data_IF_507959235134
#
_entry.id   IF_507959235134
#
_cell.length_a   1.000
_cell.length_b   1.000
_cell.length_c   1.000
_cell.angle_alpha   90.00
_cell.angle_beta   90.00
_cell.angle_gamma   90.00
#
_symmetry.space_group_name_H-M   'P 1'
#
loop_
_entity.id
_entity.type
_entity.pdbx_description
1 polymer ?
#
# COMPACT_ATOMS: atom_id res chain seq x y z
N UNK A 1 2.57 -2.49 16.44
CA UNK A 1 3.35 -1.56 15.98
C UNK A 1 2.54 -0.09 15.11
N UNK A 2 1.66 -0.39 14.30
CA UNK A 2 0.43 0.59 14.52
C UNK A 2 -0.29 1.38 15.79
N UNK A 3 -0.18 2.83 15.98
CA UNK A 3 -1.04 2.90 16.82
C UNK A 3 -2.59 2.64 17.21
N UNK A 4 -2.68 2.38 18.28
CA UNK A 4 -3.95 1.42 18.65
C UNK A 4 -5.25 2.28 18.52
N UNK A 5 -5.29 3.93 18.02
CA UNK A 5 -6.07 4.30 17.56
C UNK A 5 -6.36 4.67 15.88
N UNK A 6 -4.97 4.19 15.31
CA UNK A 6 -5.39 4.04 14.13
C UNK A 6 -6.40 2.55 13.65
N UNK A 7 -7.33 2.94 12.55
CA UNK A 7 -8.42 2.27 12.29
C UNK A 7 -7.75 0.62 12.28
N UNK A 8 -7.00 0.36 11.53
CA UNK A 8 -6.39 -1.14 11.29
C UNK A 8 -5.63 -1.49 12.50
N UNK A 9 -4.97 -0.93 13.56
CA UNK A 9 -4.50 -1.63 14.52
C UNK A 9 -5.51 -2.19 15.53
N UNK A 10 -6.62 -0.76 15.71
CA UNK A 10 -7.81 -1.17 16.67
C UNK A 10 -8.16 -2.37 16.31
N UNK A 11 -8.79 -2.31 15.07
CA UNK A 11 -9.52 -3.43 14.23
C UNK A 11 -8.70 -4.68 14.04
N UNK A 12 -7.76 -4.84 13.61
CA UNK A 12 -6.92 -5.93 12.82
C UNK A 12 -6.13 -6.83 14.72
N UNK A 13 -5.81 -5.89 15.36
CA UNK A 13 -5.35 -6.73 16.12
C UNK A 13 -6.18 -6.28 17.76
N UNK A 14 -6.44 -5.20 18.21
CA UNK A 14 -7.52 -5.15 19.35
C UNK A 14 -8.42 -6.03 19.11
N UNK A 15 -9.59 -5.88 18.10
CA UNK A 15 -11.02 -6.12 18.63
C UNK A 15 -11.09 -7.58 17.92
N UNK A 16 -10.08 -7.58 16.84
CA UNK A 16 -10.28 -9.53 16.02
C UNK A 16 -9.35 -10.15 17.16
N UNK A 17 -8.28 -9.85 17.92
CA UNK A 17 -7.74 -10.85 19.13
C UNK A 17 -8.33 -10.80 20.23
N UNK A 18 -8.70 -9.51 20.60
CA UNK A 18 -9.74 -9.71 21.94
C UNK A 18 -10.86 -10.94 21.67
N UNK A 19 -11.71 -10.33 20.68
CA UNK A 19 -13.11 -11.69 19.97
C UNK A 19 -12.34 -13.41 20.52
N UNK A 20 -11.51 -13.08 20.11
CA UNK A 20 -11.20 -14.57 19.76
C UNK A 20 -9.84 -15.10 21.34
N UNK A 21 -10.26 -14.67 22.13
CA UNK A 21 -9.52 -14.55 23.12
C UNK A 21 -8.18 -14.58 23.04
N UNK A 22 -7.11 -13.93 22.30
CA UNK A 22 -6.15 -13.84 21.67
C UNK A 22 -5.36 -12.46 22.95
N UNK A 23 -3.72 -13.14 22.74
CA UNK A 23 -3.06 -12.04 23.73
C UNK A 23 -2.41 -10.81 22.23
N UNK A 24 -2.24 -9.79 23.17
CA UNK A 24 -1.90 -8.76 21.98
C UNK A 24 -0.67 -7.90 23.16
N UNK A 25 0.65 -8.40 22.46
CA UNK A 25 1.62 -7.62 23.08
C UNK A 25 2.12 -6.24 22.66
N UNK A 26 2.18 -5.28 22.99
CA UNK A 26 1.91 -4.25 22.69
C UNK A 26 3.73 -3.72 22.27
N UNK A 27 4.16 -3.02 21.53
CA UNK A 27 5.48 -2.75 20.78
C UNK A 27 4.91 -0.55 21.38
N UNK A 28 5.64 -0.50 22.29
CA UNK A 28 5.55 1.23 22.39
C UNK A 28 6.00 2.05 22.20
N UNK A 29 7.48 1.78 21.39
CA UNK A 29 8.52 2.76 20.56
C UNK A 29 8.49 2.23 19.26
N UNK A 30 7.79 1.83 18.54
CA UNK A 30 7.90 0.79 17.04
C UNK A 30 9.22 1.79 15.85
N UNK A 31 9.48 2.76 16.43
CA UNK A 31 10.94 3.52 15.87
C UNK A 31 11.79 3.62 16.21
N UNK A 32 12.14 2.49 17.40
CA UNK A 32 13.16 1.44 18.49
C UNK A 32 13.46 0.20 17.70
N UNK A 33 14.07 0.12 16.70
CA UNK A 33 13.88 -1.21 15.45
C UNK A 33 14.97 -1.93 16.16
N UNK A 34 15.85 -1.64 17.00
CA UNK A 34 16.73 -2.58 17.87
C UNK A 34 16.08 -2.99 19.37
N UNK A 35 15.41 -2.24 19.40
CA UNK A 35 14.00 -2.25 21.09
C UNK A 35 13.05 -3.62 20.46
N UNK A 36 12.40 -3.53 19.35
CA UNK A 36 11.07 -4.30 18.87
C UNK A 36 12.27 -5.32 18.45
N UNK A 37 13.46 -5.61 17.77
CA UNK A 37 13.74 -7.26 17.49
C UNK A 37 13.86 -7.43 18.99
N UNK A 38 14.28 -6.88 19.98
CA UNK A 38 14.39 -7.58 21.33
C UNK A 38 13.13 -8.11 22.36
N UNK A 39 12.50 -7.46 21.55
CA UNK A 39 10.66 -7.91 21.95
C UNK A 39 10.12 -8.67 21.64
N UNK A 40 10.74 -9.02 20.12
CA UNK A 40 10.54 -10.12 18.98
C UNK A 40 11.00 -11.37 19.74
N UNK A 41 12.23 -11.29 20.04
CA UNK A 41 13.16 -12.21 20.58
C UNK A 41 12.20 -13.00 22.10
N UNK A 42 11.48 -12.15 22.18
CA UNK A 42 11.49 -12.18 23.92
C UNK A 42 9.69 -13.19 24.32
N UNK A 43 9.14 -13.19 23.26
CA UNK A 43 7.74 -13.39 22.41
C UNK A 43 7.32 -14.60 21.84
N UNK A 44 6.72 -15.17 22.06
CA UNK A 44 6.03 -16.34 20.74
C UNK A 44 4.79 -15.69 20.31
N UNK A 45 5.36 -15.04 18.92
CA UNK A 45 3.84 -14.16 18.13
C UNK A 45 3.30 -15.12 17.41
N UNK A 46 1.81 -15.06 17.39
CA UNK A 46 1.23 -15.85 16.01
C UNK A 46 1.01 -15.06 15.00
N UNK A 47 1.23 -13.79 14.84
CA UNK A 47 0.58 -12.66 14.12
C UNK A 47 1.24 -11.82 14.36
N UNK A 48 1.60 -10.87 13.10
CA UNK A 48 2.26 -9.21 12.86
C UNK A 48 1.96 -8.83 11.90
N UNK A 49 1.80 -7.49 11.90
CA UNK A 49 0.67 -6.17 11.64
C UNK A 49 1.48 -5.16 11.08
N UNK A 50 1.82 -4.79 10.07
CA UNK A 50 2.36 -3.43 10.03
C UNK A 50 2.20 -2.62 8.34
N UNK A 51 3.04 -1.85 8.34
CA UNK A 51 3.26 -1.00 7.19
C UNK A 51 4.86 -1.31 6.65
N UNK A 52 4.81 -1.24 4.90
CA UNK A 52 5.89 -1.57 4.15
C UNK A 52 7.53 -1.14 5.74
N UNK A 53 6.75 -0.18 5.37
CA UNK A 53 8.50 0.88 6.07
C UNK A 53 8.86 -0.30 7.65
N UNK A 54 8.27 -0.50 8.24
CA UNK A 54 8.03 -1.38 9.48
C UNK A 54 8.53 -2.48 8.89
N UNK A 55 8.15 -3.59 8.00
CA UNK A 55 9.09 -4.68 7.45
C UNK A 55 9.99 -4.79 7.40
N UNK A 56 10.42 -3.48 6.16
CA UNK A 56 12.04 -2.81 5.71
C UNK A 56 12.61 -3.03 6.93
N UNK A 57 12.50 -1.85 7.90
CA UNK A 57 13.39 -1.51 8.59
C UNK A 57 13.74 -2.62 9.92
N UNK A 58 12.98 -3.86 10.06
CA UNK A 58 12.68 -5.17 10.73
C UNK A 58 13.82 -5.54 9.94
N UNK A 59 13.41 -6.03 8.50
CA UNK A 59 15.20 -6.97 7.74
C UNK A 59 16.11 -6.34 7.68
N UNK A 60 16.31 -4.99 7.89
CA UNK A 60 17.30 -4.35 7.76
C UNK A 60 17.84 -4.27 9.58
N UNK A 61 17.27 -4.48 10.37
CA UNK A 61 17.77 -4.82 11.54
C UNK A 61 18.51 -5.69 12.15
N UNK A 62 20.02 -5.52 12.93
CA UNK A 62 20.92 -7.11 12.87
C UNK A 62 20.06 -7.26 13.95
N UNK A 63 20.26 -8.62 13.84
CA UNK A 63 19.45 -9.53 14.33
C UNK A 63 18.39 -10.15 14.57
N UNK A 64 17.63 -9.67 13.57
CA UNK A 64 16.20 -9.96 13.25
C UNK A 64 16.00 -11.22 12.56
N UNK A 65 16.73 -11.84 11.88
CA UNK A 65 17.18 -13.09 11.19
C UNK A 65 17.67 -14.22 12.43
N UNK A 66 17.88 -13.65 13.51
CA UNK A 66 17.63 -14.73 14.68
C UNK A 66 16.56 -14.95 15.45
N UNK A 67 15.38 -14.36 14.89
CA UNK A 67 14.01 -14.26 15.90
C UNK A 67 13.61 -15.53 15.74
N UNK A 68 12.63 -15.91 16.43
CA UNK A 68 12.57 -17.75 16.38
C UNK A 68 11.00 -17.31 15.31
N UNK A 69 10.61 -17.16 14.65
CA UNK A 69 9.64 -17.64 13.47
C UNK A 69 8.80 -18.80 13.61
N UNK A 70 8.91 -19.75 14.64
CA UNK A 70 8.11 -21.03 14.44
C UNK A 70 7.14 -21.13 14.78
N UNK A 71 6.21 -20.11 15.44
CA UNK A 71 4.97 -20.08 15.66
C UNK A 71 4.13 -18.64 14.30
N UNK A 72 4.86 -17.73 14.21
CA UNK A 72 4.31 -17.14 13.49
C UNK A 72 3.64 -17.86 11.87
N UNK A 73 2.28 -17.31 11.55
CA UNK A 73 1.49 -17.79 11.08
C UNK A 73 1.03 -16.80 10.07
N UNK A 74 0.91 -15.57 10.68
CA UNK A 74 -0.22 -14.50 9.79
C UNK A 74 0.79 -13.09 9.54
N UNK A 75 1.04 -12.70 8.67
CA UNK A 75 1.74 -11.43 8.52
C UNK A 75 1.02 -11.09 7.81
N UNK A 76 0.58 -9.53 7.94
CA UNK A 76 -0.37 -8.69 7.45
C UNK A 76 0.41 -7.32 7.06
N UNK A 77 0.14 -6.81 5.96
CA UNK A 77 0.85 -5.32 5.38
C UNK A 77 -0.72 -4.59 5.23
N UNK A 78 -0.52 -3.51 5.31
CA UNK A 78 -1.64 -2.67 4.85
C UNK A 78 -1.45 -1.07 5.06
N UNK A 79 -1.96 -0.05 4.72
CA UNK A 79 -2.00 1.22 5.15
C UNK A 79 -0.97 2.06 3.97
N UNK A 80 -0.65 0.77 3.07
CA UNK A 80 0.64 1.56 2.24
C UNK A 80 0.89 0.42 1.57
N UNK A 81 0.96 0.28 0.17
CA UNK A 81 1.47 -0.56 -0.97
C UNK A 81 2.74 -1.57 -0.14
N UNK A 82 3.28 -2.56 -0.34
CA UNK A 82 3.66 -3.48 0.43
C UNK A 82 4.97 -3.47 -0.89
N UNK A 83 5.82 -3.40 -1.09
CA UNK A 83 7.17 -3.68 -2.37
C UNK A 83 7.78 -4.81 -2.38
N UNK A 84 7.33 -5.16 -3.41
CA UNK A 84 8.03 -6.61 -3.54
C UNK A 84 9.17 -7.34 -2.77
N UNK A 85 10.39 -6.67 -3.38
CA UNK A 85 11.25 -6.92 -2.90
C UNK A 85 11.64 -7.07 -1.10
N UNK A 86 10.66 -6.42 -0.82
CA UNK A 86 10.32 -6.23 0.84
C UNK A 86 9.44 -8.07 1.14
N UNK A 87 8.78 -8.27 0.83
CA UNK A 87 7.68 -9.55 0.56
C UNK A 87 8.31 -10.43 0.15
N UNK A 88 9.42 -10.20 -1.07
CA UNK A 88 10.22 -11.61 -0.95
C UNK A 88 11.16 -12.12 0.11
N UNK A 89 11.83 -10.73 0.54
CA UNK A 89 12.67 -10.83 1.58
C UNK A 89 12.14 -11.26 3.13
N UNK A 90 11.07 -10.94 3.10
CA UNK A 90 10.64 -10.98 4.31
C UNK A 90 10.35 -12.64 4.67
N UNK A 91 9.62 -12.82 3.24
CA UNK A 91 9.37 -14.67 3.28
C UNK A 91 10.18 -15.33 3.20
N UNK A 92 11.05 -15.18 2.60
CA UNK A 92 12.52 -15.76 2.96
C UNK A 92 13.50 -15.41 4.46
N UNK A 93 13.14 -14.58 4.95
CA UNK A 93 13.58 -15.12 6.48
C UNK A 93 12.55 -15.32 7.54
N UNK A 94 11.41 -15.01 7.33
CA UNK A 94 10.38 -15.52 8.33
C UNK A 94 9.85 -17.02 8.05
N UNK A 95 9.96 -17.20 6.67
CA UNK A 95 9.17 -18.40 6.11
C UNK A 95 7.64 -18.21 5.79
N UNK A 96 6.84 -17.44 6.40
CA UNK A 96 5.56 -16.56 6.26
C UNK A 96 5.34 -15.62 5.11
N UNK A 97 4.61 -15.79 4.22
CA UNK A 97 3.92 -14.99 3.44
C UNK A 97 3.75 -13.43 3.82
N UNK A 98 4.16 -12.31 3.52
CA UNK A 98 3.83 -11.15 3.98
C UNK A 98 2.22 -10.67 2.96
N UNK A 99 0.84 -10.81 3.53
CA UNK A 99 -0.31 -11.12 2.82
C UNK A 99 -0.43 -9.07 2.53
N UNK A 100 -0.96 -8.65 2.17
CA UNK A 100 -1.32 -7.32 1.47
C UNK A 100 -2.90 -7.26 1.81
N UNK A 101 -3.65 -6.27 2.44
CA UNK A 101 -4.70 -6.20 2.63
C UNK A 101 -5.13 -4.42 2.44
N UNK A 102 -6.37 -4.33 2.22
CA UNK A 102 -6.84 -2.59 1.50
C UNK A 102 -7.98 -2.42 2.20
N UNK A 103 -7.55 -1.15 2.31
CA UNK A 103 -8.94 -0.57 3.09
C UNK A 103 -8.88 0.98 3.91
N UNK A 104 -9.46 1.24 4.69
CA UNK A 104 -9.69 2.77 4.78
C UNK A 104 -10.70 2.98 6.34
N UNK A 105 -10.24 3.91 6.85
CA UNK A 105 -10.95 4.02 7.94
C UNK A 105 -12.70 4.17 7.77
N UNK A 106 -13.37 4.93 6.50
CA UNK A 106 -14.51 4.81 5.95
C UNK A 106 -14.65 3.57 5.59
N UNK A 107 -13.99 2.21 5.89
CA UNK A 107 -14.53 0.79 5.72
C UNK A 107 -14.11 0.48 6.64
N UNK A 108 -13.77 0.52 8.16
CA UNK A 108 -13.76 -0.17 9.18
C UNK A 108 -12.77 -1.42 9.54
N UNK A 109 -11.37 -1.39 9.21
CA UNK A 109 -10.74 -1.00 7.76
C UNK A 109 -10.95 -1.58 6.82
N UNK A 110 -11.09 -3.17 6.55
CA UNK A 110 -10.43 -3.78 6.05
C UNK A 110 -12.35 -4.04 4.70
N UNK A 111 -11.49 -3.93 3.22
CA UNK A 111 -12.47 -4.27 2.46
C UNK A 111 -11.94 -5.05 1.49
N UNK A 112 -10.81 -5.37 1.34
CA UNK A 112 -9.62 -6.59 0.49
C UNK A 112 -8.84 -6.86 1.19
N UNK A 113 -8.68 -8.34 0.83
CA UNK A 113 -7.61 -8.98 1.44
C UNK A 113 -6.65 -10.18 0.90
N UNK A 114 -5.57 -10.21 0.48
CA UNK A 114 -4.93 -11.84 -0.21
C UNK A 114 -5.38 -12.73 0.45
N UNK A 115 -5.71 -13.63 -0.35
CA UNK A 115 -6.09 -15.35 0.66
C UNK A 115 -4.53 -15.69 0.69
N UNK A 116 -4.61 -16.22 2.12
CA UNK A 116 -3.80 -16.60 2.60
C UNK A 116 -3.09 -18.51 1.69
N UNK A 117 -1.91 -17.79 2.29
CA UNK A 117 -1.28 -19.67 1.08
C UNK A 117 -0.36 -18.93 -0.12
N UNK A 118 -1.16 -20.43 -1.04
CA UNK A 118 -0.54 -20.04 -2.84
C UNK A 118 -1.45 -19.64 -3.45
N UNK A 119 -2.50 -19.47 -3.42
CA UNK A 119 -3.24 -18.01 -3.69
C UNK A 119 -2.93 -16.77 -3.77
N UNK A 120 -2.32 -16.35 -2.86
CA UNK A 120 -1.97 -14.83 -2.62
C UNK A 120 -1.36 -14.39 -3.56
N UNK A 121 -1.31 -13.09 -4.21
CA UNK A 121 -0.98 -12.93 -5.61
C UNK A 121 0.02 -11.11 -4.97
N UNK A 122 1.22 -11.46 -5.16
CA UNK A 122 2.00 -10.17 -4.79
C UNK A 122 1.79 -8.86 -5.91
N UNK A 123 1.93 -7.61 -5.25
CA UNK A 123 1.67 -6.70 -5.67
C UNK A 123 -0.18 -6.10 -6.18
N UNK A 124 -1.09 -7.00 -5.57
CA UNK A 124 -2.52 -6.95 -5.62
C UNK A 124 -2.77 -7.03 -4.16
N UNK A 125 -3.93 -5.98 -3.52
CA UNK A 125 -4.27 -6.41 -2.25
C UNK A 125 -5.70 -7.09 -2.10
N UNK A 126 -5.74 -7.97 -2.81
CA UNK A 126 -6.42 -9.42 -2.92
C UNK A 126 -7.85 -9.25 -3.47
N UNK A 127 -8.89 -9.71 -2.84
CA UNK A 127 -10.25 -9.70 -3.14
C UNK A 127 -11.29 -9.10 -2.47
N UNK A 128 -12.44 -9.18 -2.56
CA UNK A 128 -13.46 -8.02 -1.45
C UNK A 128 -13.25 -8.70 -0.46
N UNK A 129 -13.78 -8.52 1.14
CA UNK A 129 -13.79 -9.71 2.11
C UNK A 129 -15.52 -9.57 1.92
N UNK A 130 -15.95 -10.40 2.41
CA UNK A 130 -17.18 -11.62 2.59
C UNK A 130 -17.95 -10.53 3.12
N UNK A 131 -19.19 -10.18 2.07
CA UNK A 131 -20.16 -9.18 2.44
C UNK A 131 -20.14 -7.91 1.43
N UNK A 132 -18.98 -7.91 0.43
CA UNK A 132 -18.43 -6.22 0.34
C UNK A 132 -18.61 -6.68 -1.34
N UNK A 133 -18.86 -5.51 -1.82
CA UNK A 133 -19.19 -5.66 -2.93
C UNK A 133 -17.74 -4.34 -3.68
N UNK A 134 -17.02 -4.63 -4.77
CA UNK A 134 -16.19 -3.64 -5.24
C UNK A 134 -16.20 -3.29 -6.64
N UNK A 135 -15.93 -1.76 -7.79
CA UNK A 135 -16.23 -1.87 -8.54
C UNK A 135 -14.99 -0.57 -9.04
N UNK A 136 -14.74 -0.15 -10.13
CA UNK A 136 -14.14 0.84 -10.86
C UNK A 136 -14.56 1.62 -11.83
N UNK A 137 -14.76 3.32 -11.20
CA UNK A 137 -16.05 3.54 -12.42
C UNK A 137 -14.73 4.91 -13.07
N UNK A 138 -15.69 5.48 -14.15
CA UNK A 138 -14.83 6.53 -14.88
C UNK A 138 -14.96 8.10 -14.09
N UNK A 139 -14.50 8.82 -15.25
CA UNK A 139 -14.63 10.41 -14.26
C UNK A 139 -15.88 10.69 -14.61
N UNK A 140 -16.98 9.92 -15.37
CA UNK A 140 -18.41 10.23 -15.04
C UNK A 140 -19.79 9.37 -14.50
N UNK A 141 -18.68 9.19 -13.48
CA UNK A 141 -19.46 7.94 -12.73
C UNK A 141 -20.25 6.74 -12.97
N UNK A 142 -19.64 6.20 -14.99
CA UNK A 142 -19.79 5.09 -14.41
C UNK A 142 -18.97 3.91 -14.90
N UNK A 143 -19.87 2.85 -14.31
CA UNK A 143 -18.72 1.57 -14.12
C UNK A 143 -18.07 0.64 -15.18
N UNK A 144 -16.59 0.37 -15.08
CA UNK A 144 -16.35 0.33 -15.84
C UNK A 144 -15.78 -1.19 -16.06
N UNK A 145 -15.18 -1.75 -17.52
CA UNK A 145 -15.33 -3.63 -17.27
C UNK A 145 -14.10 -3.83 -16.55
N UNK A 146 -13.77 -5.39 -16.08
CA UNK A 146 -12.74 -5.70 -15.44
C UNK A 146 -11.55 -5.56 -16.43
N UNK A 147 -10.64 -5.08 -15.75
CA UNK A 147 -9.10 -5.06 -16.37
C UNK A 147 -9.28 -3.74 -16.74
N UNK A 148 -10.05 -2.60 -16.56
CA UNK A 148 -9.90 -1.15 -17.00
C UNK A 148 -9.36 -0.33 -15.80
N UNK A 149 -9.08 0.58 -16.17
CA UNK A 149 -8.42 1.90 -14.96
C UNK A 149 -9.80 2.34 -14.39
N UNK A 150 -9.78 2.71 -12.85
CA UNK A 150 -10.55 3.89 -13.22
C UNK A 150 -10.85 3.97 -11.29
N UNK A 151 -11.16 4.68 -10.66
CA UNK A 151 -11.51 4.93 -9.60
C UNK A 151 -12.73 3.68 -8.53
N UNK A 152 -11.63 3.32 -7.54
CA UNK A 152 -12.40 2.64 -6.78
C UNK A 152 -13.54 2.55 -5.87
N UNK A 153 -14.50 2.48 -6.05
CA UNK A 153 -15.70 2.31 -5.61
C UNK A 153 -16.25 1.31 -4.10
N UNK A 154 -16.66 0.74 -3.26
CA UNK A 154 -16.57 -0.08 -1.97
C UNK A 154 -18.23 0.05 -1.46
N UNK A 155 -18.97 -1.06 -1.38
CA UNK A 155 -20.27 -1.12 -0.92
C UNK A 155 -20.18 -2.74 0.12
N UNK A 156 -20.13 -2.23 1.04
CA UNK A 156 -20.65 -3.08 2.60
C UNK A 156 -20.73 -2.45 3.49
N UNK A 157 -21.35 -4.02 4.81
CA UNK A 157 -21.68 -3.60 5.68
C UNK A 157 -20.82 -2.81 6.59
N UNK A 158 -19.43 -3.33 6.54
CA UNK A 158 -18.26 -2.24 7.03
C UNK A 158 -18.25 -0.95 6.76
N UNK A 159 -18.68 -0.49 5.47
CA UNK A 159 -18.78 1.28 4.83
C UNK A 159 -19.38 1.89 6.35
N UNK A 160 -18.71 3.23 6.38
CA UNK A 160 -19.38 4.24 7.46
C UNK A 160 -20.77 4.85 6.68
N UNK A 161 -21.44 5.07 7.68
CA UNK A 161 -22.86 6.09 7.73
C UNK A 161 -22.14 7.53 7.36
N UNK A 162 -21.36 7.97 7.07
CA UNK A 162 -21.21 9.52 6.73
C UNK A 162 -20.12 9.87 7.98
N UNK A 163 -19.58 11.17 7.42
CA UNK A 163 -18.52 11.97 8.29
C UNK A 163 -19.23 12.85 9.35
N UNK A 164 -19.40 12.95 10.68
CA UNK A 164 -19.46 13.40 11.77
C UNK A 164 -20.03 15.13 11.55
N UNK A 165 -21.59 15.25 11.41
CA UNK A 165 -21.58 16.48 11.19
C UNK A 165 -21.14 17.12 9.62
N UNK A 166 -20.76 16.21 8.79
CA UNK A 166 -19.90 17.07 7.68
C UNK A 166 -21.13 16.22 6.59
N UNK A 167 -22.64 16.83 6.01
CA UNK A 167 -23.28 15.97 4.93
C UNK A 167 -23.07 16.34 3.56
N UNK A 168 -22.07 17.47 3.65
CA UNK A 168 -21.97 17.96 2.44
C UNK A 168 -20.73 17.02 1.87
N UNK A 169 -19.38 16.68 2.34
CA UNK A 169 -18.18 16.07 2.51
C UNK A 169 -18.84 14.53 2.23
N UNK A 170 -20.11 14.09 3.32
CA UNK A 170 -20.48 12.73 2.60
C UNK A 170 -21.45 12.00 1.55
N UNK A 171 -22.01 13.46 0.89
CA UNK A 171 -22.83 13.01 -0.38
C UNK A 171 -21.59 13.35 -1.18
N UNK A 172 -20.71 14.09 -0.88
CA UNK A 172 -19.67 13.64 -2.21
C UNK A 172 -18.80 11.84 -2.18
N UNK A 173 -18.76 11.52 -0.83
CA UNK A 173 -17.77 10.05 -1.26
C UNK A 173 -18.76 9.52 -0.95
N UNK A 174 -19.97 9.25 -0.25
CA UNK A 174 -20.86 8.44 -0.23
C UNK A 174 -22.52 8.50 -1.18
N UNK A 175 -22.53 7.57 -2.37
CA UNK A 175 -23.93 8.25 -3.06
C UNK A 175 -25.08 7.43 -2.18
N UNK A 176 -26.13 7.71 -2.81
CA UNK A 176 -27.49 7.20 -2.52
C UNK A 176 -27.77 5.78 -2.69
N UNK A 177 -27.01 5.24 -2.72
CA UNK A 177 -27.06 3.57 -2.84
C UNK A 177 -25.36 2.44 -2.23
N UNK A 178 -25.30 3.79 -1.76
CA UNK A 178 -24.46 3.13 -0.36
C UNK A 178 -22.57 2.78 -0.80
N UNK A 179 -22.51 2.83 -2.10
CA UNK A 179 -21.23 3.05 -3.00
C UNK A 179 -20.02 3.80 -2.21
N UNK A 180 -19.15 3.67 -1.49
CA UNK A 180 -18.20 4.73 -1.42
C UNK A 180 -17.04 5.23 -2.48
N UNK A 181 -17.06 6.24 -2.68
CA UNK A 181 -15.64 6.42 -3.77
C UNK A 181 -14.55 6.84 -2.56
N UNK A 182 -13.42 6.25 -3.35
CA UNK A 182 -12.56 5.53 -2.23
C UNK A 182 -11.36 7.07 -2.04
N UNK A 183 -11.44 7.68 -3.70
CA UNK A 183 -10.55 8.72 -4.03
C UNK A 183 -9.03 7.85 -4.50
N UNK A 184 -8.89 6.11 -4.71
CA UNK A 184 -8.02 5.66 -5.18
C UNK A 184 -8.50 5.00 -6.25
N UNK A 185 -7.29 5.11 -7.54
CA UNK A 185 -7.27 4.53 -8.77
C UNK A 185 -6.89 3.15 -8.46
N UNK A 186 -7.93 2.14 -9.38
CA UNK A 186 -7.77 0.70 -9.06
C UNK A 186 -7.76 0.15 -10.38
N UNK A 187 -7.19 -1.41 -10.41
CA UNK A 187 -7.91 -2.41 -11.84
C UNK A 187 -8.42 -3.33 -10.98
N UNK A 188 -9.68 -4.12 -11.72
CA UNK A 188 -9.95 -5.55 -10.77
C UNK A 188 -10.01 -6.36 -12.07
N UNK A 189 -9.30 -7.22 -12.01
CA UNK A 189 -8.84 -8.23 -12.61
C UNK A 189 -9.90 -9.37 -13.00
N UNK A 190 -9.95 -10.43 -13.97
CA UNK A 190 -10.88 -11.36 -14.48
C UNK A 190 -11.16 -12.52 -12.64
N UNK A 191 -10.08 -12.54 -12.22
CA UNK A 191 -10.52 -13.43 -11.22
C UNK A 191 -11.02 -12.80 -10.08
N UNK A 192 -11.21 -11.29 -10.05
CA UNK A 192 -11.26 -10.37 -9.03
C UNK A 192 -10.57 -9.76 -7.45
N UNK A 193 -9.28 -10.12 -8.35
CA UNK A 193 -8.06 -9.48 -7.51
C UNK A 193 -7.94 -7.92 -7.67
N UNK A 194 -7.96 -7.17 -6.72
CA UNK A 194 -7.43 -5.56 -6.52
C UNK A 194 -6.37 -5.53 -6.96
N UNK A 195 -5.45 -4.40 -7.74
CA UNK A 195 -4.64 -3.70 -7.72
C UNK A 195 -4.71 -2.44 -7.57
N UNK A 196 -4.32 -1.86 -6.24
CA UNK A 196 -4.55 -0.07 -6.25
C UNK A 196 -3.24 0.12 -7.15
N UNK A 197 -3.53 1.52 -8.03
CA UNK A 197 -2.48 1.64 -9.15
C UNK A 197 -1.89 3.37 -8.39
N UNK A 198 -3.19 3.89 -7.55
CA UNK A 198 -2.27 5.23 -7.54
C UNK A 198 -3.30 5.89 -6.79
N UNK A 199 -3.41 6.86 -5.98
CA UNK A 199 -4.17 8.36 -5.60
C UNK A 199 -4.95 9.03 -6.58
N UNK A 200 -6.63 9.37 -6.82
CA UNK A 200 -6.48 9.75 -7.62
C UNK A 200 -5.87 11.77 -7.36
N UNK A 201 -5.78 12.14 -6.33
CA UNK A 201 -5.43 13.24 -6.45
C UNK A 201 -4.12 13.64 -6.27
N UNK A 202 -2.90 12.47 -6.15
CA UNK A 202 -1.93 12.61 -6.92
C UNK A 202 -1.61 12.38 -8.37
N UNK A 203 -2.36 11.96 -9.09
CA UNK A 203 -2.38 11.90 -10.54
C UNK A 203 -1.73 13.28 -11.20
N UNK A 204 -0.71 12.67 -12.01
CA UNK A 204 0.31 13.86 -12.88
C UNK A 204 -0.43 14.13 -14.06
N UNK A 205 -0.99 15.21 -14.42
CA UNK A 205 -1.42 15.01 -16.11
C UNK A 205 -0.25 15.95 -17.00
N UNK A 206 0.47 14.98 -17.88
CA UNK A 206 1.35 15.74 -18.40
C UNK A 206 1.12 15.54 -20.05
N UNK A 207 1.00 16.65 -20.54
CA UNK A 207 -0.03 16.98 -21.83
C UNK A 207 -1.08 16.55 -22.37
N UNK A 208 -2.19 16.40 -21.04
CA UNK A 208 -3.30 15.59 -20.86
C UNK A 208 -3.15 13.35 -20.77
N UNK A 209 -2.19 13.82 -20.57
CA UNK A 209 -1.71 12.00 -20.26
C UNK A 209 -1.28 11.95 -18.83
N UNK A 210 -2.55 10.64 -18.21
CA UNK A 210 -2.25 10.30 -16.86
C UNK A 210 -0.88 9.83 -16.58
N UNK A 211 -0.13 9.96 -15.87
CA UNK A 211 0.95 9.58 -15.23
C UNK A 211 0.82 9.31 -13.95
N UNK A 212 0.93 7.47 -13.05
CA UNK A 212 1.15 7.34 -11.51
C UNK A 212 1.97 7.86 -11.13
N UNK A 213 2.14 8.47 -10.07
CA UNK A 213 3.78 8.32 -9.16
C UNK A 213 4.21 6.66 -9.15
N UNK A 214 3.63 6.19 -8.38
CA UNK A 214 3.55 4.87 -7.75
C UNK A 214 4.39 3.55 -9.00
N UNK A 215 3.50 4.43 -9.93
CA UNK A 215 4.16 3.43 -11.17
C UNK A 215 5.74 3.31 -11.26
N UNK A 216 5.92 4.82 -11.18
CA UNK A 216 7.28 5.17 -11.78
C UNK A 216 8.25 4.84 -10.39
N UNK A 217 8.03 5.28 -9.38
CA UNK A 217 8.27 5.08 -7.81
C UNK A 217 8.98 3.36 -7.83
N UNK A 218 8.37 2.28 -8.07
CA UNK A 218 8.22 0.62 -8.45
C UNK A 218 8.83 0.41 -9.38
N UNK A 219 9.19 1.15 -10.75
CA UNK A 219 10.90 0.84 -11.44
C UNK A 219 11.72 1.55 -10.92
N UNK A 220 11.48 2.63 -10.36
CA UNK A 220 12.98 3.57 -9.91
C UNK A 220 13.47 2.24 -8.62
N UNK A 221 12.49 2.00 -8.10
CA UNK A 221 13.02 0.87 -6.57
C UNK A 221 13.61 -0.46 -7.00
N UNK A 222 13.21 -0.53 -8.11
CA UNK A 222 13.79 -1.67 -8.69
C UNK A 222 15.45 -1.59 -9.13
N UNK A 223 15.94 -0.32 -9.07
CA UNK A 223 17.50 0.05 -9.00
C UNK A 223 18.12 -0.42 -7.93
N UNK A 224 19.47 -1.00 -8.60
CA UNK A 224 19.89 -1.86 -7.17
C UNK A 224 20.87 -0.60 -6.18
N UNK A 225 20.83 0.71 -7.39
CA UNK A 225 21.66 2.29 -6.35
C UNK A 225 20.95 2.54 -5.65
N UNK A 226 19.42 2.49 -5.25
CA UNK A 226 18.21 3.17 -5.12
C UNK A 226 18.38 2.54 -3.99
N UNK A 227 17.61 3.61 -2.43
CA UNK A 227 17.71 3.50 -1.36
C UNK A 227 15.88 3.82 -1.08
N UNK A 228 15.78 4.89 -1.91
CA UNK A 228 14.30 4.73 -1.48
C UNK A 228 14.14 6.36 -2.80
N UNK A 229 12.97 6.27 -3.26
CA UNK A 229 12.26 7.38 -3.72
C UNK A 229 11.04 8.09 -3.83
N UNK A 230 10.71 8.99 -4.06
CA UNK A 230 9.41 9.65 -4.20
C UNK A 230 9.17 10.52 -5.52
N UNK A 231 7.82 10.59 -6.33
CA UNK A 231 7.26 11.20 -7.19
C UNK A 231 6.52 11.89 -6.95
N UNK A 232 6.34 13.50 -7.61
CA UNK A 232 5.50 14.03 -7.47
C UNK A 232 5.12 15.14 -8.83
N UNK A 233 4.42 15.55 -9.23
CA UNK A 233 3.69 16.77 -10.36
C UNK A 233 4.68 17.78 -9.73
N UNK A 234 4.93 18.52 -10.56
CA UNK A 234 5.21 20.27 -10.84
C UNK A 234 4.57 20.51 -12.02
N UNK A 235 4.01 22.07 -11.49
CA UNK A 235 3.86 22.83 -12.71
C UNK A 235 5.09 23.40 -13.76
N UNK A 236 4.61 23.03 -15.21
CA UNK A 236 5.30 22.59 -16.34
C UNK A 236 4.58 23.83 -17.30
N UNK A 237 5.31 24.74 -18.02
CA UNK A 237 4.68 25.97 -18.97
C UNK A 237 4.36 24.89 -20.49
N UNK A 238 5.16 23.92 -20.54
CA UNK A 238 4.48 23.29 -22.16
C UNK A 238 3.50 21.80 -21.72
N UNK A 239 3.53 21.50 -20.46
CA UNK A 239 2.77 20.29 -20.37
C UNK A 239 2.29 19.74 -19.64
N UNK A 240 1.61 21.51 -18.49
CA UNK A 240 0.89 21.76 -17.78
C UNK A 240 1.24 21.52 -16.29
N UNK A 241 1.89 19.92 -16.09
CA UNK A 241 2.60 19.51 -15.39
C UNK A 241 3.94 18.52 -16.05
N UNK A 242 4.88 18.19 -14.84
CA UNK A 242 6.00 17.45 -15.24
C UNK A 242 6.25 16.66 -14.41
N UNK A 243 6.63 15.55 -14.61
CA UNK A 243 7.35 14.24 -13.79
C UNK A 243 8.45 14.67 -12.67
N UNK A 244 8.72 15.12 -11.55
CA UNK A 244 9.79 15.01 -10.64
C UNK A 244 9.70 14.16 -9.83
N UNK A 245 10.66 13.49 -9.70
CA UNK A 245 11.71 12.50 -9.22
C UNK A 245 12.77 12.48 -7.62
N UNK A 246 12.76 12.50 -6.82
CA UNK A 246 13.43 12.15 -5.37
C UNK A 246 14.12 11.29 -5.24
N UNK A 247 15.20 11.00 -5.14
CA UNK A 247 16.05 9.79 -4.95
C UNK A 247 17.14 9.73 -4.03
N UNK A 248 16.75 8.83 -2.73
CA UNK A 248 17.60 8.60 -2.20
C UNK A 248 18.75 7.60 -2.55
N UNK A 249 19.89 7.40 -2.44
CA UNK A 249 20.98 6.40 -2.96
C UNK A 249 21.29 5.90 -2.26
N UNK A 250 21.64 4.76 -2.51
CA UNK A 250 22.77 3.66 -1.38
C UNK A 250 23.90 4.19 -1.39
N UNK A 251 24.79 3.40 -0.55
CA UNK A 251 26.22 3.63 -0.50
C UNK A 251 26.89 3.87 -1.02
N UNK A 252 26.43 2.67 -2.47
CA UNK A 252 27.81 3.00 -3.74
C UNK A 252 27.22 4.26 -4.77
N UNK A 253 26.53 5.23 -4.22
CA UNK A 253 26.17 6.03 -5.11
C UNK A 253 25.57 5.49 -6.22
N UNK A 254 24.09 6.31 -6.86
CA UNK A 254 24.32 6.71 -8.57
C UNK A 254 24.54 7.82 -9.03
N UNK A 255 24.76 8.15 -10.19
CA UNK A 255 24.86 9.13 -10.76
C UNK A 255 23.78 9.46 -11.60
N UNK A 256 23.26 11.06 -11.68
CA UNK A 256 22.42 11.32 -12.16
C UNK A 256 22.31 11.41 -13.52
N UNK A 257 23.34 10.60 -14.59
CA UNK A 257 23.11 10.84 -15.72
C UNK A 257 22.72 8.94 -16.15
N UNK A 258 23.29 8.15 -14.95
CA UNK A 258 22.68 6.48 -14.53
C UNK A 258 21.26 6.64 -14.58
N UNK A 259 20.44 7.52 -13.57
CA UNK A 259 19.44 7.28 -13.49
C UNK A 259 18.69 7.63 -14.96
N UNK A 260 18.78 9.31 -15.39
CA UNK A 260 18.45 9.58 -16.64
C UNK A 260 18.04 8.38 -17.13
N UNK A 261 19.32 7.62 -17.88
CA UNK A 261 19.23 6.89 -18.76
C UNK A 261 18.29 5.61 -18.18
N UNK A 262 18.21 4.81 -17.38
CA UNK A 262 17.74 4.47 -16.63
C UNK A 262 15.99 4.70 -17.02
N UNK A 263 15.31 5.78 -16.61
CA UNK A 263 14.19 6.02 -16.84
C UNK A 263 13.27 6.31 -18.13
N UNK A 264 14.34 6.66 -18.87
CA UNK A 264 14.30 6.69 -20.77
C UNK A 264 14.53 4.91 -20.81
N UNK A 265 14.98 4.20 -20.34
CA UNK A 265 15.03 3.21 -21.05
C UNK A 265 13.45 2.34 -20.82
N UNK A 266 12.91 2.65 -19.04
CA UNK A 266 12.35 1.83 -18.63
C UNK A 266 10.60 2.68 -19.09
N UNK A 267 10.51 4.15 -19.54
CA UNK A 267 9.50 4.60 -19.37
C UNK A 267 9.34 5.38 -21.09
N UNK A 268 7.83 5.34 -21.43
CA UNK A 268 7.40 6.23 -22.53
C UNK A 268 7.54 7.76 -22.09
N UNK A 269 7.84 8.51 -22.91
CA UNK A 269 8.36 10.02 -22.94
C UNK A 269 7.74 10.98 -21.78
N UNK A 270 6.13 10.71 -22.23
CA UNK A 270 5.97 11.86 -21.22
C UNK A 270 5.72 11.04 -19.56
N UNK A 271 6.41 9.83 -19.42
CA UNK A 271 6.42 9.55 -18.19
C UNK A 271 7.85 9.77 -17.30
N UNK A 272 8.50 10.05 -18.19
CA UNK A 272 10.41 10.10 -17.87
C UNK A 272 10.22 11.43 -17.25
N UNK A 273 10.96 11.60 -15.74
CA UNK A 273 11.07 12.31 -14.89
C UNK A 273 12.02 13.49 -15.94
N UNK A 274 11.21 15.00 -15.85
CA UNK A 274 11.84 15.67 -15.97
C UNK A 274 12.70 16.03 -15.50
N UNK A 275 12.31 16.19 -14.07
CA UNK A 275 13.47 16.46 -12.85
C UNK A 275 13.87 15.54 -11.88
N UNK A 276 15.33 15.30 -11.73
CA UNK A 276 16.02 14.12 -10.61
C UNK A 276 16.51 15.22 -9.55
N UNK A 277 16.58 15.08 -8.47
CA UNK A 277 16.63 15.66 -7.12
C UNK A 277 17.30 14.51 -6.10
#
# INVERSE_FOLDING_TARGET
ALPLYHIFALTANGLVFMKFGGCNHLITNPRDMKGFVKELKSVRFTAITGVNTLFNGLLNTPGFDTVDFSSLKVTLGGGMAVQRAVAERWKKVTGVTLVEAYGLTETSPVASTNPYGSQSRLGTVGIPVPGTAMKVIDDEGRELPLGERGELCIKGPQVMKGYWQQPAATADTLDAEGWLKTGDIAVIDTDGFVSIVDRKKDLIIVSGFNVYPNEIEDVVMAHPAVASCAVIGVPDERTGEAVKLFVVARAQGVSLEELKAYCKSNFTGYKVPKHIV
#
